data_IF_661586485296
#
_entry.id   IF_661586485296
#
_cell.length_a   1.000
_cell.length_b   1.000
_cell.length_c   1.000
_cell.angle_alpha   90.00
_cell.angle_beta   90.00
_cell.angle_gamma   90.00
#
_symmetry.space_group_name_H-M   'P 1'
#
loop_
_entity.id
_entity.type
_entity.pdbx_description
1 polymer ?
#
# COMPACT_ATOMS: atom_id res chain seq x y z
N UNK A 1 -72.48 14.04 -11.36
CA UNK A 1 -73.91 13.76 -11.12
C UNK A 1 -72.89 14.49 -9.67
N UNK A 2 -73.27 15.93 -9.59
CA UNK A 2 -74.46 17.72 -9.38
C UNK A 2 -74.58 16.62 -7.25
N UNK A 3 -74.10 17.16 -6.04
CA UNK A 3 -74.98 18.09 -5.40
C UNK A 3 -73.84 18.69 -4.21
N UNK A 4 -73.35 19.56 -3.87
CA UNK A 4 -74.38 21.05 -3.26
C UNK A 4 -74.26 21.09 -2.00
N UNK A 5 -73.67 21.79 -1.65
CA UNK A 5 -73.86 22.95 -0.74
C UNK A 5 -74.66 22.49 0.60
N UNK A 6 -73.85 23.09 2.00
CA UNK A 6 -74.63 23.71 3.06
C UNK A 6 -73.29 25.09 3.90
N UNK A 7 -73.81 25.83 4.43
CA UNK A 7 -73.30 27.32 4.81
C UNK A 7 -74.08 26.93 6.49
N UNK A 8 -72.87 27.11 6.87
CA UNK A 8 -73.87 28.12 8.42
C UNK A 8 -71.91 28.76 9.39
N UNK A 9 -72.83 29.91 9.56
CA UNK A 9 -71.97 30.94 9.65
C UNK A 9 -72.35 31.18 11.59
N UNK A 10 -71.43 31.52 11.98
CA UNK A 10 -71.46 32.09 13.43
C UNK A 10 -70.17 31.51 14.34
N UNK A 11 -69.48 32.74 14.51
CA UNK A 11 -69.38 33.38 16.02
C UNK A 11 -68.16 33.99 16.12
N UNK A 12 -68.27 35.90 15.52
CA UNK A 12 -67.38 36.48 15.80
C UNK A 12 -67.61 37.02 17.33
N UNK A 13 -66.64 36.55 18.80
CA UNK A 13 -66.50 37.29 19.20
C UNK A 13 -65.51 36.92 21.06
N UNK A 14 -64.62 35.78 20.23
CA UNK A 14 -63.68 35.27 21.35
C UNK A 14 -61.74 35.87 21.17
N UNK A 15 -62.11 36.59 19.77
CA UNK A 15 -60.57 36.51 19.32
C UNK A 15 -59.76 37.43 19.94
N UNK A 16 -60.13 38.82 20.75
CA UNK A 16 -59.96 40.05 21.59
C UNK A 16 -59.14 39.55 22.71
N UNK A 17 -59.21 38.60 23.16
CA UNK A 17 -58.50 38.86 24.40
C UNK A 17 -57.16 37.57 24.57
N UNK A 18 -56.78 36.82 23.58
CA UNK A 18 -56.08 35.64 23.28
C UNK A 18 -54.62 36.59 22.89
N UNK A 19 -54.94 37.32 21.89
CA UNK A 19 -53.86 37.81 20.97
C UNK A 19 -52.79 38.65 22.40
N UNK A 20 -53.64 39.24 23.33
CA UNK A 20 -52.53 40.20 23.96
C UNK A 20 -51.71 39.40 25.08
N UNK A 21 -52.04 38.50 25.28
CA UNK A 21 -51.39 37.51 26.15
C UNK A 21 -50.18 36.61 25.35
N UNK A 22 -50.67 36.64 24.13
CA UNK A 22 -49.62 35.61 23.60
C UNK A 22 -48.47 36.42 22.81
N UNK A 23 -48.60 37.68 22.85
CA UNK A 23 -47.76 38.42 22.04
C UNK A 23 -46.98 39.16 23.73
N UNK A 24 -47.12 39.00 25.27
CA UNK A 24 -46.38 39.31 26.30
C UNK A 24 -45.86 38.11 26.10
N UNK A 25 -46.14 36.90 25.97
CA UNK A 25 -45.37 35.69 26.32
C UNK A 25 -44.32 35.62 25.29
N UNK A 26 -44.37 36.10 23.94
CA UNK A 26 -43.54 36.06 22.68
C UNK A 26 -42.62 37.01 23.15
N UNK A 27 -42.51 38.14 23.98
CA UNK A 27 -41.57 39.13 24.41
C UNK A 27 -40.71 38.89 25.49
N UNK A 28 -41.22 37.97 26.56
CA UNK A 28 -40.48 37.58 27.16
C UNK A 28 -39.83 36.47 26.52
N UNK A 29 -39.85 35.37 26.25
CA UNK A 29 -39.33 34.17 25.27
C UNK A 29 -38.17 34.93 24.34
N UNK A 30 -38.28 35.83 23.51
CA UNK A 30 -37.58 36.41 22.41
C UNK A 30 -36.27 37.03 23.60
N UNK A 31 -36.66 37.87 24.33
CA UNK A 31 -35.84 38.52 25.51
C UNK A 31 -34.82 37.78 25.98
N UNK A 32 -35.30 36.24 26.60
CA UNK A 32 -34.51 35.60 26.69
C UNK A 32 -33.46 34.52 26.13
N UNK A 33 -33.98 34.41 25.05
CA UNK A 33 -33.58 33.98 24.06
C UNK A 33 -32.12 34.63 23.13
N UNK A 34 -32.13 36.12 23.15
CA UNK A 34 -31.71 37.21 23.01
C UNK A 34 -30.36 36.97 24.42
N UNK A 35 -31.13 36.82 25.18
CA UNK A 35 -30.16 37.62 26.29
C UNK A 35 -28.97 35.81 26.85
N UNK A 36 -29.62 34.94 26.19
CA UNK A 36 -29.05 34.00 26.30
C UNK A 36 -27.72 33.60 25.23
N UNK A 37 -28.05 33.81 23.90
CA UNK A 37 -27.26 34.15 22.68
C UNK A 37 -26.00 35.29 23.00
N UNK A 38 -26.24 36.08 24.04
CA UNK A 38 -24.81 36.92 24.23
C UNK A 38 -24.33 36.20 25.24
N UNK A 39 -24.65 35.85 25.77
CA UNK A 39 -23.70 34.89 26.81
C UNK A 39 -22.93 33.88 26.10
N UNK A 40 -22.93 33.39 25.39
CA UNK A 40 -22.04 32.31 24.36
C UNK A 40 -20.82 33.63 24.21
N UNK A 41 -19.60 33.48 25.06
CA UNK A 41 -19.04 33.82 24.92
C UNK A 41 -18.31 32.81 24.07
N UNK A 42 -18.06 33.45 22.57
CA UNK A 42 -16.90 32.69 21.69
C UNK A 42 -15.86 32.82 22.53
N UNK A 43 -15.53 31.39 23.53
CA UNK A 43 -14.19 31.20 23.64
C UNK A 43 -13.47 31.60 22.06
N UNK A 44 -13.04 32.77 21.58
CA UNK A 44 -11.76 32.20 20.58
C UNK A 44 -10.95 31.34 20.40
N UNK A 45 -11.30 30.26 19.96
CA UNK A 45 -10.19 29.27 20.04
C UNK A 45 -9.30 30.05 19.19
N UNK A 46 -8.10 30.07 20.26
CA UNK A 46 -6.95 30.77 20.37
C UNK A 46 -6.20 29.91 18.69
N UNK A 47 -6.26 30.88 17.42
CA UNK A 47 -5.72 29.95 16.37
C UNK A 47 -4.01 29.92 16.74
N UNK A 48 -4.17 28.78 16.62
CA UNK A 48 -2.59 27.98 16.95
C UNK A 48 -1.34 28.68 16.34
N UNK A 49 -0.75 29.39 17.29
CA UNK A 49 0.49 29.87 16.84
C UNK A 49 1.32 29.50 15.58
N UNK A 50 2.47 29.65 14.80
CA UNK A 50 3.43 29.29 14.27
C UNK A 50 4.60 30.43 14.51
N UNK A 51 5.27 29.70 15.40
CA UNK A 51 6.87 30.07 15.20
C UNK A 51 7.60 30.21 14.17
N UNK A 52 7.82 29.61 12.89
CA UNK A 52 8.29 29.56 12.20
C UNK A 52 9.61 28.50 12.41
N UNK A 53 10.35 28.02 11.28
CA UNK A 53 11.12 27.39 10.70
C UNK A 53 12.75 28.01 11.48
N UNK A 54 12.70 28.96 11.43
CA UNK A 54 14.45 30.07 12.08
C UNK A 54 13.93 29.41 13.60
N UNK A 55 13.20 29.78 14.18
CA UNK A 55 12.90 29.95 15.36
C UNK A 55 13.42 28.30 15.83
N UNK A 56 12.45 27.21 15.19
CA UNK A 56 13.13 26.23 15.38
C UNK A 56 14.33 25.31 15.23
N UNK A 57 14.94 26.68 14.38
CA UNK A 57 16.46 26.32 14.24
C UNK A 57 17.27 26.66 15.15
N UNK A 58 17.20 27.86 16.03
CA UNK A 58 18.11 28.31 17.38
C UNK A 58 17.58 26.99 18.51
N UNK A 59 16.79 25.99 18.63
CA UNK A 59 17.27 25.12 19.37
C UNK A 59 18.01 23.41 18.85
N UNK A 60 16.92 23.46 17.43
CA UNK A 60 17.11 22.31 16.74
C UNK A 60 18.18 22.50 15.01
N UNK A 61 19.27 22.77 15.69
CA UNK A 61 19.73 23.37 14.64
C UNK A 61 20.63 22.11 13.08
N UNK A 62 20.82 20.98 14.35
CA UNK A 62 21.63 20.14 13.90
C UNK A 62 20.09 19.03 12.53
N UNK A 63 19.12 19.13 13.16
CA UNK A 63 17.94 18.68 12.22
C UNK A 63 17.15 19.62 11.10
N UNK A 64 17.41 20.95 11.37
CA UNK A 64 17.34 21.52 10.17
C UNK A 64 18.39 21.81 9.07
N UNK A 65 19.44 21.50 9.36
CA UNK A 65 20.81 21.04 8.50
C UNK A 65 20.35 19.80 7.79
N UNK A 66 20.16 18.89 8.64
CA UNK A 66 20.04 17.70 8.04
C UNK A 66 18.57 17.71 6.65
N UNK A 67 17.50 18.40 7.16
CA UNK A 67 16.45 18.70 6.54
C UNK A 67 16.91 19.23 5.21
N UNK A 68 17.61 20.36 5.15
CA UNK A 68 18.10 20.72 4.18
C UNK A 68 18.56 19.99 3.00
N UNK A 69 19.27 18.44 3.32
CA UNK A 69 19.29 17.99 2.64
C UNK A 69 18.74 16.47 1.57
N UNK A 70 17.06 16.76 2.61
CA UNK A 70 16.08 16.05 1.92
C UNK A 70 15.39 17.01 0.57
N UNK A 71 14.30 16.24 0.34
CA UNK A 71 13.61 16.43 -0.92
C UNK A 71 12.23 17.23 -0.09
N UNK A 72 12.10 17.20 1.28
CA UNK A 72 11.36 18.13 1.92
C UNK A 72 11.63 19.30 2.68
N UNK A 73 13.00 19.73 2.39
CA UNK A 73 13.47 21.33 2.36
C UNK A 73 12.50 22.05 1.35
N UNK A 74 12.16 21.43 0.10
CA UNK A 74 11.39 22.22 -1.11
C UNK A 74 10.03 22.59 -0.34
N UNK A 75 9.55 22.18 0.91
CA UNK A 75 8.04 22.79 1.36
C UNK A 75 8.86 24.58 2.20
N UNK A 76 9.88 24.23 2.16
CA UNK A 76 10.93 25.77 3.31
C UNK A 76 10.69 26.42 2.30
N UNK A 77 10.85 26.48 1.03
CA UNK A 77 10.96 27.54 0.34
C UNK A 77 10.30 27.57 -0.63
N UNK A 78 8.65 26.78 -1.13
CA UNK A 78 7.88 27.07 -1.68
C UNK A 78 6.71 27.54 -1.35
N UNK A 79 6.04 28.24 -2.02
CA UNK A 79 5.22 29.38 -1.63
C UNK A 79 3.62 28.47 -1.42
N UNK A 80 3.43 27.32 -2.59
CA UNK A 80 2.59 26.54 -3.38
C UNK A 80 1.43 26.20 -2.17
N UNK A 81 2.07 25.70 -1.08
CA UNK A 81 1.28 24.91 0.17
C UNK A 81 1.06 26.09 1.65
N UNK A 82 1.80 26.98 1.42
CA UNK A 82 1.34 27.80 2.41
C UNK A 82 2.39 27.49 3.60
N UNK A 83 3.57 26.49 3.25
CA UNK A 83 4.50 26.20 4.36
C UNK A 83 5.96 27.08 4.68
N UNK A 84 6.22 27.18 3.15
CA UNK A 84 6.97 28.57 3.42
C UNK A 84 7.62 29.17 4.51
N UNK A 85 9.36 29.24 4.96
CA UNK A 85 9.50 28.98 6.47
C UNK A 85 9.10 28.99 7.48
N UNK A 86 7.62 28.17 7.63
CA UNK A 86 7.28 27.14 8.55
C UNK A 86 7.14 25.74 8.42
N UNK A 87 8.07 25.08 7.55
CA UNK A 87 8.00 23.85 6.72
C UNK A 87 8.15 22.69 8.16
N UNK A 88 8.86 23.23 9.34
CA UNK A 88 8.60 21.89 10.52
C UNK A 88 7.19 21.49 10.85
N UNK A 89 6.39 22.88 10.63
CA UNK A 89 4.96 22.88 11.56
C UNK A 89 4.24 22.46 10.20
N UNK A 90 4.60 22.14 9.21
CA UNK A 90 3.43 21.42 8.30
C UNK A 90 3.08 19.93 9.04
N UNK A 91 4.32 19.21 9.53
CA UNK A 91 4.45 18.15 10.23
C UNK A 91 4.03 18.16 11.63
N UNK A 92 4.91 19.03 12.49
CA UNK A 92 5.15 19.17 13.65
C UNK A 92 3.67 19.94 14.25
N UNK A 93 2.65 20.36 13.31
CA UNK A 93 1.94 21.21 13.85
C UNK A 93 2.50 23.05 14.34
N UNK A 94 1.63 23.37 14.97
CA UNK A 94 1.55 25.35 15.61
C UNK A 94 2.67 24.80 16.33
N UNK A 95 4.09 25.18 16.75
CA UNK A 95 5.07 25.60 16.94
C UNK A 95 5.28 26.78 18.04
N UNK A 96 4.61 28.03 18.61
CA UNK A 96 4.54 29.01 18.95
C UNK A 96 4.65 28.86 20.81
N UNK A 97 3.83 27.60 21.21
CA UNK A 97 3.70 27.64 22.32
C UNK A 97 4.94 26.60 22.94
N UNK A 98 5.22 25.75 22.49
CA UNK A 98 6.33 24.82 21.97
C UNK A 98 7.52 25.66 22.31
N UNK A 99 7.80 26.57 21.68
CA UNK A 99 9.17 27.20 21.65
C UNK A 99 8.84 28.32 22.56
N UNK A 100 7.95 28.71 22.96
CA UNK A 100 7.93 29.28 24.77
C UNK A 100 8.58 28.46 25.94
N UNK A 101 7.59 27.28 25.81
CA UNK A 101 7.28 26.09 27.20
C UNK A 101 8.90 25.32 26.93
N UNK A 102 9.60 24.93 26.21
CA UNK A 102 10.87 24.24 25.55
C UNK A 102 9.98 22.89 25.99
N UNK A 103 8.60 22.52 25.97
CA UNK A 103 8.44 21.38 26.78
C UNK A 103 7.48 20.14 25.58
N UNK A 104 8.09 18.79 25.48
CA UNK A 104 7.60 18.06 24.44
C UNK A 104 5.90 18.03 24.28
N UNK A 105 5.51 18.48 25.31
CA UNK A 105 4.11 18.03 25.20
C UNK A 105 3.16 19.24 24.70
N UNK A 106 4.09 19.92 23.92
CA UNK A 106 3.43 21.72 23.74
C UNK A 106 3.81 21.02 21.95
N UNK A 107 4.31 20.14 21.89
CA UNK A 107 4.38 20.00 20.08
C UNK A 107 4.10 18.40 19.35
N UNK A 108 3.15 18.52 18.21
CA UNK A 108 3.41 17.05 17.98
C UNK A 108 4.27 16.61 17.47
N UNK A 109 4.17 15.33 17.97
CA UNK A 109 5.35 14.68 17.16
C UNK A 109 4.89 13.23 16.16
N UNK A 110 5.20 13.51 15.03
CA UNK A 110 4.80 12.54 13.94
C UNK A 110 4.72 10.87 14.59
N UNK A 111 6.14 10.73 15.02
CA UNK A 111 7.00 9.17 14.89
C UNK A 111 6.02 8.64 16.30
N UNK A 112 5.52 9.43 17.40
CA UNK A 112 4.87 8.97 18.41
C UNK A 112 3.21 9.12 18.15
N UNK A 113 2.67 9.03 17.26
CA UNK A 113 1.52 9.40 16.90
C UNK A 113 0.98 8.12 16.40
N UNK A 114 -0.01 7.43 16.32
CA UNK A 114 -0.93 6.27 16.19
C UNK A 114 -0.40 6.50 14.16
N UNK A 115 -0.22 5.13 13.75
CA UNK A 115 -0.27 4.78 13.22
C UNK A 115 -0.86 5.82 11.54
N UNK A 116 -2.49 5.84 12.11
CA UNK A 116 -3.45 6.70 11.22
C UNK A 116 -3.09 8.05 11.00
N UNK A 117 -2.29 8.45 12.14
CA UNK A 117 -2.89 10.09 12.21
C UNK A 117 -1.38 10.48 11.85
N UNK A 118 -0.49 9.82 11.78
CA UNK A 118 0.83 9.52 11.12
C UNK A 118 0.33 9.45 9.73
N UNK A 119 0.07 8.92 9.04
CA UNK A 119 -0.42 8.54 7.58
C UNK A 119 -1.21 9.55 7.15
N UNK A 120 -1.83 10.27 7.82
CA UNK A 120 -3.31 11.29 7.59
C UNK A 120 -2.29 12.73 7.32
N UNK A 121 -1.28 12.56 8.59
CA UNK A 121 -0.16 14.23 8.31
C UNK A 121 0.50 13.97 6.96
N UNK A 122 0.94 12.94 6.64
CA UNK A 122 2.00 12.28 5.24
C UNK A 122 0.70 12.44 4.10
N UNK A 123 -0.04 12.41 4.12
CA UNK A 123 -1.24 12.09 2.93
C UNK A 123 -1.83 13.03 2.72
N UNK A 124 -1.52 14.32 3.45
CA UNK A 124 -2.26 15.63 2.92
C UNK A 124 -0.97 16.38 1.71
N UNK A 125 -0.09 15.69 1.26
CA UNK A 125 0.95 16.04 0.48
C UNK A 125 1.31 15.11 -0.58
N UNK A 126 1.23 13.46 -0.06
CA UNK A 126 1.49 12.45 -0.66
C UNK A 126 0.43 11.74 -0.91
N UNK A 127 -0.82 11.98 -0.87
CA UNK A 127 -2.37 11.55 -1.42
C UNK A 127 -2.14 11.02 -2.95
N UNK A 128 -2.18 12.14 -3.89
CA UNK A 128 -1.87 12.19 -5.19
C UNK A 128 -0.51 10.88 -6.01
N UNK A 129 0.11 10.70 -5.31
CA UNK A 129 1.48 9.77 -6.02
C UNK A 129 1.14 8.66 -5.87
N UNK A 130 1.14 8.12 -7.42
CA UNK A 130 0.68 7.20 -7.81
C UNK A 130 1.05 6.14 -7.34
N UNK A 131 2.64 5.77 -6.24
CA UNK A 131 3.05 4.97 -5.41
C UNK A 131 2.45 4.70 -4.46
N UNK A 132 1.61 5.75 -3.75
CA UNK A 132 1.27 5.51 -2.50
C UNK A 132 -0.29 4.85 -3.05
N UNK A 133 -0.67 5.04 -3.84
CA UNK A 133 -2.51 4.94 -4.35
C UNK A 133 -3.26 3.38 -3.48
N UNK A 134 -2.07 2.47 -3.67
CA UNK A 134 -2.60 1.53 -2.89
C UNK A 134 -2.32 0.97 -1.12
N UNK A 135 -1.72 1.96 -0.59
CA UNK A 135 -1.25 1.94 0.63
C UNK A 135 -2.68 1.73 2.22
N UNK A 136 -3.70 2.44 1.64
CA UNK A 136 -4.85 1.95 2.53
C UNK A 136 -5.45 0.59 2.15
N UNK A 137 -5.41 0.21 1.47
CA UNK A 137 -5.54 -0.97 1.41
C UNK A 137 -4.12 -2.51 1.32
N UNK A 138 -3.67 -1.61 2.03
CA UNK A 138 -1.84 -2.55 2.15
C UNK A 138 -2.28 -3.29 3.55
N UNK A 139 -1.06 -4.72 3.51
CA UNK A 139 -0.82 -5.13 4.67
C UNK A 139 -0.38 -4.77 5.73
N UNK A 140 0.91 -3.25 5.17
CA UNK A 140 1.34 -3.07 6.24
C UNK A 140 0.41 -1.89 6.98
N UNK A 141 -0.62 -1.20 6.31
CA UNK A 141 -1.86 -0.04 7.01
C UNK A 141 -2.73 -1.09 7.51
N UNK A 142 -2.69 -2.06 7.35
CA UNK A 142 -3.99 -2.99 8.53
C UNK A 142 -3.41 -3.56 9.76
N UNK A 143 -1.71 -4.06 9.20
CA UNK A 143 -1.03 -4.57 10.81
C UNK A 143 -0.65 -2.85 11.37
N UNK A 144 -1.26 -1.69 10.90
CA UNK A 144 -1.07 -0.24 11.55
C UNK A 144 0.93 -0.36 11.49
N UNK A 145 1.68 -0.14 10.42
CA UNK A 145 2.94 0.52 10.40
C UNK A 145 2.82 1.71 9.73
N UNK A 146 3.13 2.56 10.31
CA UNK A 146 3.47 4.30 10.22
C UNK A 146 4.44 4.27 9.08
N UNK A 147 4.57 5.59 8.42
CA UNK A 147 4.92 5.82 7.42
C UNK A 147 6.89 5.90 7.62
N UNK A 148 6.50 6.87 9.01
CA UNK A 148 7.83 6.98 10.13
C UNK A 148 9.06 5.54 10.36
N UNK A 149 8.24 4.57 10.52
CA UNK A 149 9.02 3.25 10.41
C UNK A 149 9.86 2.89 9.22
N UNK A 150 9.58 3.41 8.46
CA UNK A 150 10.47 3.36 6.80
C UNK A 150 11.23 4.47 6.74
N UNK A 151 10.86 5.76 6.63
CA UNK A 151 11.42 7.12 6.42
C UNK A 151 11.58 7.87 7.24
N UNK A 152 12.68 8.38 7.18
CA UNK A 152 13.53 9.10 7.76
C UNK A 152 13.75 10.41 7.30
N UNK A 153 12.39 11.20 7.58
CA UNK A 153 11.79 12.37 6.86
C UNK A 153 13.51 13.53 7.53
N UNK A 154 13.56 13.64 8.48
CA UNK A 154 14.99 14.70 8.71
C UNK A 154 16.39 14.18 8.11
N UNK A 155 16.40 13.13 7.42
CA UNK A 155 17.88 12.57 6.85
C UNK A 155 18.55 12.06 8.32
N UNK A 156 18.60 10.94 8.63
CA UNK A 156 19.37 10.46 9.30
C UNK A 156 20.84 9.86 8.82
N UNK A 157 21.82 10.78 9.29
CA UNK A 157 23.42 10.51 8.87
C UNK A 157 23.87 11.13 7.65
N UNK A 158 22.94 12.12 6.71
CA UNK A 158 23.39 12.84 5.93
C UNK A 158 23.05 12.31 4.35
N UNK A 159 21.98 10.73 4.43
CA UNK A 159 22.06 10.32 3.49
C UNK A 159 20.76 10.88 2.35
N UNK A 160 20.83 11.32 1.36
CA UNK A 160 19.65 11.17 0.28
C UNK A 160 18.68 10.19 0.88
N UNK A 161 17.12 10.44 0.77
CA UNK A 161 16.40 9.33 1.26
C UNK A 161 16.35 8.88 -0.43
N UNK A 162 16.94 9.22 -1.51
CA UNK A 162 16.77 8.42 -2.70
C UNK A 162 17.95 7.94 -3.08
N UNK A 163 18.93 7.27 -2.43
CA UNK A 163 19.99 6.49 -2.30
C UNK A 163 20.19 5.89 -1.36
N UNK A 164 18.88 4.94 -0.69
CA UNK A 164 19.53 3.38 0.09
C UNK A 164 20.46 2.80 -0.61
N UNK A 165 21.31 1.93 -0.20
CA UNK A 165 22.24 0.88 -0.43
C UNK A 165 20.54 -0.24 -0.78
N UNK A 166 20.72 -1.34 -1.12
CA UNK A 166 20.21 -2.03 -1.56
C UNK A 166 19.89 -3.20 -0.36
N UNK A 167 21.02 -3.45 0.07
CA UNK A 167 21.50 -3.81 1.36
C UNK A 167 20.79 -3.08 2.73
N UNK A 168 20.52 -1.95 2.90
CA UNK A 168 20.05 -1.35 3.48
C UNK A 168 18.40 -1.33 4.08
N UNK A 169 17.98 -1.50 2.63
CA UNK A 169 16.83 -1.83 2.02
C UNK A 169 16.15 -2.98 3.19
N UNK A 170 16.84 -4.11 2.52
CA UNK A 170 16.83 -5.65 2.84
C UNK A 170 17.12 -6.02 4.20
N UNK A 171 17.72 -5.04 4.97
CA UNK A 171 18.26 -4.90 6.69
C UNK A 171 16.69 -4.34 6.72
N UNK A 172 16.47 -3.36 6.62
CA UNK A 172 15.21 -2.92 7.16
C UNK A 172 13.64 -3.78 7.09
N UNK A 173 13.59 -4.21 5.83
CA UNK A 173 12.30 -5.45 5.45
C UNK A 173 12.61 -6.41 6.61
N UNK A 174 14.07 -6.75 6.37
CA UNK A 174 13.81 -8.09 7.23
C UNK A 174 13.80 -8.03 8.96
N UNK A 175 14.00 -7.15 9.53
CA UNK A 175 13.21 -7.15 10.86
C UNK A 175 12.26 -7.49 11.25
N UNK A 176 11.03 -7.51 10.33
CA UNK A 176 10.17 -8.16 10.35
C UNK A 176 9.72 -9.17 9.67
N UNK A 177 10.06 -9.66 8.42
CA UNK A 177 9.97 -10.22 7.08
C UNK A 177 11.21 -11.46 7.57
N UNK A 178 11.22 -11.93 8.67
CA UNK A 178 12.58 -12.94 9.28
C UNK A 178 12.63 -14.25 8.33
N UNK A 179 11.24 -14.31 8.26
CA UNK A 179 10.80 -15.95 7.48
C UNK A 179 11.33 -15.55 5.83
N UNK A 180 11.34 -14.78 5.03
CA UNK A 180 11.70 -14.12 4.06
C UNK A 180 13.24 -14.46 3.90
N UNK A 181 13.68 -13.38 4.75
CA UNK A 181 15.07 -13.20 4.78
C UNK A 181 15.87 -14.84 5.31
N UNK A 182 15.40 -15.53 6.24
CA UNK A 182 16.16 -16.77 6.05
C UNK A 182 15.54 -17.76 4.97
N UNK A 183 14.75 -17.75 4.01
CA UNK A 183 14.70 -18.46 3.11
C UNK A 183 16.00 -17.76 1.82
N UNK A 184 16.31 -16.48 1.47
CA UNK A 184 17.59 -15.78 0.73
C UNK A 184 18.39 -16.28 1.27
N UNK A 185 18.48 -17.22 2.23
CA UNK A 185 20.25 -17.86 3.23
C UNK A 185 19.85 -19.20 2.17
N UNK A 186 19.59 -19.65 1.50
CA UNK A 186 19.01 -21.26 1.10
C UNK A 186 20.63 -20.42 -0.75
N UNK A 187 20.47 -22.50 -0.80
CA UNK A 187 21.43 -22.69 -1.72
C UNK A 187 21.18 -21.88 -3.11
N UNK A 188 20.16 -22.23 -3.67
CA UNK A 188 19.37 -21.38 -4.40
C UNK A 188 18.48 -20.16 -4.32
N UNK A 189 19.16 -18.84 -4.91
CA UNK A 189 18.41 -18.00 -4.49
C UNK A 189 18.41 -16.57 -5.06
N UNK A 190 17.61 -15.60 -5.61
CA UNK A 190 18.28 -14.51 -5.70
C UNK A 190 19.21 -13.57 -4.63
N UNK A 191 20.01 -12.76 -5.53
CA UNK A 191 21.39 -12.38 -4.58
C UNK A 191 21.13 -10.65 -3.71
N UNK A 192 19.89 -10.90 -2.94
CA UNK A 192 19.78 -9.83 -1.99
C UNK A 192 20.57 -9.63 -0.70
N UNK A 193 21.30 -10.98 -0.16
CA UNK A 193 22.26 -10.83 0.56
C UNK A 193 23.37 -10.16 0.78
N UNK A 194 23.73 -10.24 -0.71
CA UNK A 194 24.93 -9.78 -1.32
C UNK A 194 24.39 -8.79 -1.89
N UNK A 195 23.58 -7.54 -1.68
CA UNK A 195 23.23 -6.22 -2.01
C UNK A 195 23.05 -6.55 -3.37
N UNK A 196 22.98 -7.08 -4.34
CA UNK A 196 22.60 -7.54 -5.44
C UNK A 196 21.15 -6.53 -6.21
N UNK A 197 20.32 -7.25 -5.59
CA UNK A 197 19.03 -7.35 -6.09
C UNK A 197 18.40 -6.62 -4.14
N UNK A 198 17.16 -5.90 -4.21
CA UNK A 198 16.54 -5.86 -2.96
C UNK A 198 15.08 -5.89 -3.17
N UNK A 199 14.13 -6.29 -2.05
CA UNK A 199 12.80 -6.68 -1.33
C UNK A 199 11.78 -5.74 -2.79
N UNK A 200 12.23 -4.21 -2.92
CA UNK A 200 11.56 -3.17 -3.18
C UNK A 200 11.66 -3.26 -4.83
N UNK A 201 12.77 -4.27 -5.65
CA UNK A 201 12.60 -4.65 -6.80
C UNK A 201 11.49 -5.71 -7.57
N UNK A 202 11.09 -6.13 -6.56
CA UNK A 202 9.75 -7.28 -6.71
C UNK A 202 8.87 -6.58 -5.79
N UNK A 203 8.60 -6.13 -4.71
CA UNK A 203 7.72 -5.79 -4.52
C UNK A 203 7.06 -4.25 -4.00
N UNK A 204 6.07 -3.48 -4.12
CA UNK A 204 5.78 -2.23 -3.87
C UNK A 204 5.13 -1.91 -1.82
N UNK A 205 6.32 -1.93 -1.06
CA UNK A 205 5.35 -1.49 -0.23
C UNK A 205 5.12 -0.62 0.40
N UNK A 206 4.72 0.13 -0.61
CA UNK A 206 3.10 0.92 -0.43
C UNK A 206 1.86 0.35 -0.89
N UNK A 207 1.81 -0.90 -1.19
CA UNK A 207 0.82 -1.76 -2.12
C UNK A 207 0.60 -1.77 -3.20
N UNK A 208 0.25 -2.37 -3.99
CA UNK A 208 -0.22 -2.43 -5.35
C UNK A 208 -1.50 -2.95 -5.67
N UNK A 209 -2.54 -3.28 -6.43
CA UNK A 209 -3.42 -4.43 -6.17
C UNK A 209 -3.32 -5.97 -6.66
N UNK A 210 -2.03 -6.17 -6.81
CA UNK A 210 -1.62 -7.81 -7.04
C UNK A 210 -1.78 -8.42 -5.81
N UNK A 211 -1.63 -9.95 -5.85
CA UNK A 211 -1.02 -10.44 -4.75
C UNK A 211 0.06 -10.12 -4.28
N UNK A 212 0.21 -10.52 -2.70
CA UNK A 212 1.73 -10.12 -2.29
C UNK A 212 2.57 -8.80 -2.53
N UNK A 213 1.76 -8.01 -3.31
CA UNK A 213 2.18 -6.49 -3.12
C UNK A 213 3.25 -6.60 -4.43
N UNK A 214 3.28 -7.75 -5.38
CA UNK A 214 3.91 -7.81 -6.56
C UNK A 214 4.26 -6.47 -7.69
N UNK A 215 5.11 -5.95 -7.89
CA UNK A 215 5.55 -4.89 -8.86
C UNK A 215 4.60 -5.69 -10.15
N UNK A 216 3.99 -4.90 -11.21
CA UNK A 216 3.90 -5.45 -12.24
C UNK A 216 4.75 -4.33 -13.61
N UNK A 217 4.78 -5.26 -14.55
CA UNK A 217 5.86 -4.66 -15.48
C UNK A 217 4.18 -3.96 -16.31
N UNK A 218 4.63 -3.62 -17.71
CA UNK A 218 4.03 -2.89 -18.70
C UNK A 218 2.63 -4.01 -19.14
N UNK A 219 1.63 -3.40 -19.18
CA UNK A 219 0.56 -4.49 -19.30
C UNK A 219 -0.45 -5.49 -18.04
N UNK A 220 0.27 -5.20 -17.47
CA UNK A 220 0.18 -6.25 -15.71
C UNK A 220 0.54 -7.35 -15.65
N UNK A 221 1.85 -7.46 -16.29
CA UNK A 221 2.58 -8.63 -16.59
C UNK A 221 4.10 -9.27 -15.15
N UNK A 222 3.62 -10.33 -14.67
CA UNK A 222 4.81 -10.18 -13.40
C UNK A 222 6.15 -9.17 -13.68
N UNK A 223 6.04 -8.91 -12.70
CA UNK A 223 7.31 -7.76 -12.15
C UNK A 223 8.73 -8.90 -12.64
N UNK A 224 8.78 -10.15 -12.57
CA UNK A 224 9.61 -11.37 -13.06
C UNK A 224 10.33 -11.37 -14.13
N UNK A 225 9.36 -10.89 -15.13
CA UNK A 225 9.67 -10.42 -16.63
C UNK A 225 10.82 -9.50 -17.04
N UNK A 226 10.27 -8.56 -15.94
CA UNK A 226 11.61 -7.08 -16.17
C UNK A 226 13.06 -7.29 -16.27
N UNK A 227 13.36 -8.63 -15.48
CA UNK A 227 14.97 -9.70 -15.74
C UNK A 227 14.88 -10.78 -16.61
N UNK A 228 13.70 -11.53 -16.61
CA UNK A 228 13.56 -12.73 -17.37
C UNK A 228 12.65 -12.53 -18.42
N UNK A 229 13.52 -11.42 -19.60
CA UNK A 229 12.28 -11.38 -20.43
C UNK A 229 12.53 -12.03 -21.35
N UNK A 230 13.32 -13.01 -21.43
CA UNK A 230 13.48 -14.51 -22.43
C UNK A 230 12.43 -15.71 -22.19
N UNK A 231 11.84 -15.23 -20.80
CA UNK A 231 10.44 -15.98 -20.54
C UNK A 231 9.38 -15.62 -20.79
N UNK A 232 9.24 -14.00 -21.26
CA UNK A 232 7.85 -13.30 -21.52
C UNK A 232 6.71 -13.48 -22.53
N UNK A 233 7.29 -13.90 -23.92
CA UNK A 233 6.71 -14.76 -24.81
C UNK A 233 6.46 -13.25 -26.00
N UNK A 234 5.49 -13.25 -25.86
CA UNK A 234 4.18 -14.15 -26.80
C UNK A 234 4.54 -15.28 -27.30
N UNK A 235 4.57 -16.74 -26.60
CA UNK A 235 5.37 -17.52 -27.54
C UNK A 235 3.90 -18.60 -28.21
N UNK A 236 4.22 -18.61 -29.65
CA UNK A 236 3.72 -19.80 -30.53
C UNK A 236 2.62 -20.14 -29.89
N UNK A 237 3.65 -21.32 -29.14
CA UNK A 237 2.97 -22.50 -28.46
C UNK A 237 3.53 -22.28 -26.74
N UNK A 238 2.44 -21.44 -26.06
CA UNK A 238 2.54 -21.20 -24.58
C UNK A 238 2.18 -22.48 -23.68
N UNK A 239 3.28 -22.33 -22.63
CA UNK A 239 2.62 -24.03 -21.41
C UNK A 239 1.54 -22.83 -20.26
N UNK A 240 1.07 -23.28 -20.58
CA UNK A 240 -0.76 -22.35 -20.05
C UNK A 240 -0.41 -22.20 -18.54
N UNK A 241 0.23 -23.05 -17.65
CA UNK A 241 0.50 -22.39 -16.05
C UNK A 241 1.11 -21.49 -16.17
N UNK A 242 2.32 -21.44 -17.06
CA UNK A 242 3.44 -20.14 -16.81
C UNK A 242 2.45 -18.29 -16.98
N UNK A 243 1.71 -18.54 -17.30
CA UNK A 243 0.24 -17.40 -18.43
C UNK A 243 -1.00 -17.74 -17.04
N UNK A 244 -1.28 -18.42 -16.81
CA UNK A 244 -2.71 -18.76 -15.86
C UNK A 244 -2.22 -18.36 -14.25
N UNK A 245 -1.17 -19.72 -13.65
CA UNK A 245 -0.66 -19.50 -12.57
C UNK A 245 0.26 -18.84 -11.99
N UNK A 246 1.36 -18.65 -13.34
CA UNK A 246 2.37 -17.61 -13.15
C UNK A 246 3.72 -18.59 -12.31
N UNK A 247 4.33 -17.81 -12.33
CA UNK A 247 5.86 -18.35 -11.79
C UNK A 247 5.96 -19.17 -11.02
N UNK A 248 5.26 -18.65 -9.91
CA UNK A 248 5.84 -19.17 -8.43
C UNK A 248 4.86 -20.29 -8.04
N UNK A 249 4.28 -20.54 -8.94
CA UNK A 249 3.27 -22.33 -9.14
C UNK A 249 4.78 -23.19 -9.65
N UNK A 250 5.79 -22.87 -9.77
CA UNK A 250 7.01 -23.86 -9.93
C UNK A 250 8.11 -23.61 -9.22
N UNK A 251 8.40 -22.26 -9.17
CA UNK A 251 9.69 -21.67 -8.64
C UNK A 251 9.29 -20.64 -7.10
N UNK A 252 10.42 -20.99 -6.06
CA UNK A 252 10.19 -20.03 -4.64
C UNK A 252 10.93 -18.64 -4.96
N UNK A 253 10.64 -17.77 -5.24
CA UNK A 253 11.85 -16.58 -5.69
C UNK A 253 12.32 -15.74 -4.62
N UNK A 254 12.14 -16.41 -3.29
CA UNK A 254 12.98 -16.28 -1.68
C UNK A 254 14.21 -16.64 -1.65
N UNK A 255 14.10 -18.09 -2.28
CA UNK A 255 15.14 -18.99 -2.34
C UNK A 255 14.71 -20.19 -1.87
N UNK A 256 15.08 -21.55 -2.53
CA UNK A 256 15.10 -22.84 -2.17
C UNK A 256 16.02 -23.64 -1.78
N UNK A 257 16.04 -24.78 -1.43
CA UNK A 257 16.78 -25.79 -1.09
C UNK A 257 16.93 -26.38 -2.62
N UNK A 258 16.41 -26.27 -3.54
CA UNK A 258 16.00 -27.61 -4.73
C UNK A 258 16.75 -26.20 -6.38
N UNK A 259 17.70 -27.12 -6.77
CA UNK A 259 18.18 -26.33 -8.47
C UNK A 259 16.87 -25.27 -8.89
N UNK A 260 17.53 -24.21 -9.94
CA UNK A 260 16.86 -23.44 -10.36
C UNK A 260 15.68 -22.79 -9.51
N UNK A 261 15.60 -23.01 -7.88
CA UNK A 261 14.62 -22.15 -7.41
C UNK A 261 13.25 -23.03 -7.19
N UNK A 262 13.26 -24.15 -7.70
CA UNK A 262 12.00 -24.90 -7.75
C UNK A 262 11.38 -25.38 -6.40
N UNK A 263 9.94 -25.46 -6.27
CA UNK A 263 9.38 -25.90 -5.21
C UNK A 263 9.36 -27.48 -4.64
N UNK A 264 10.06 -28.20 -5.71
CA UNK A 264 10.05 -29.54 -5.31
C UNK A 264 11.54 -30.04 -5.65
N UNK A 265 12.22 -30.66 -4.85
CA UNK A 265 13.43 -31.13 -5.39
C UNK A 265 13.80 -31.96 -6.15
N UNK A 266 12.63 -32.80 -6.88
CA UNK A 266 13.01 -33.49 -8.09
C UNK A 266 12.23 -32.66 -9.16
N UNK A 267 12.85 -32.40 -10.06
CA UNK A 267 12.13 -31.61 -11.38
C UNK A 267 10.81 -32.11 -12.05
N UNK A 268 10.90 -33.85 -11.86
CA UNK A 268 9.43 -34.28 -12.61
C UNK A 268 8.57 -34.13 -11.63
N UNK A 269 8.94 -33.92 -10.27
CA UNK A 269 7.42 -33.81 -9.25
C UNK A 269 6.74 -32.66 -9.62
N UNK A 270 7.12 -31.75 -9.77
CA UNK A 270 6.73 -30.24 -10.49
C UNK A 270 6.12 -30.55 -11.44
N UNK A 271 6.58 -31.66 -12.60
CA UNK A 271 5.67 -31.35 -13.62
C UNK A 271 4.64 -32.41 -13.49
N UNK A 272 5.13 -33.26 -11.89
CA UNK A 272 3.57 -34.25 -12.24
C UNK A 272 2.49 -33.99 -11.52
N UNK A 273 2.52 -33.01 -10.75
CA UNK A 273 1.50 -32.20 -10.25
C UNK A 273 0.33 -31.91 -11.25
N UNK A 274 0.86 -31.68 -11.89
CA UNK A 274 -0.35 -31.95 -13.70
C UNK A 274 -0.54 -32.50 -14.52
N UNK A 275 0.71 -33.12 -15.03
CA UNK A 275 0.76 -34.25 -15.86
C UNK A 275 0.57 -35.74 -15.17
N UNK A 276 0.28 -35.57 -13.94
CA UNK A 276 0.12 -36.98 -13.49
C UNK A 276 -0.78 -37.90 -14.42
N UNK A 277 -0.15 -38.72 -15.84
CA UNK A 277 -1.05 -39.59 -16.58
C UNK A 277 -0.50 -41.29 -16.02
N UNK A 278 -1.32 -41.48 -15.19
CA UNK A 278 -1.80 -43.15 -15.31
C UNK A 278 -2.26 -43.77 -15.88
N UNK A 279 -2.02 -44.38 -16.47
CA UNK A 279 -2.77 -45.42 -17.74
C UNK A 279 -3.56 -46.43 -16.69
N UNK A 280 -4.59 -45.65 -17.35
CA UNK A 280 -5.47 -46.60 -16.53
C UNK A 280 -5.93 -48.29 -17.21
N UNK A 281 -5.90 -48.87 -17.46
CA UNK A 281 -6.68 -49.85 -18.22
C UNK A 281 -8.14 -49.92 -18.86
N UNK A 282 -8.47 -49.69 -19.54
CA UNK A 282 -9.51 -49.63 -20.10
C UNK A 282 -9.47 -50.03 -21.42
N UNK A 283 -10.57 -50.88 -21.95
CA UNK A 283 -10.42 -51.16 -23.40
C UNK A 283 -10.89 -50.25 -24.40
N UNK A 284 -11.65 -48.87 -23.79
CA UNK A 284 -12.17 -47.82 -24.69
C UNK A 284 -11.55 -46.79 -24.71
N UNK A 285 -10.46 -46.75 -23.69
CA UNK A 285 -9.69 -45.55 -23.45
C UNK A 285 -8.61 -45.46 -22.78
N UNK A 286 -7.62 -46.24 -23.52
CA UNK A 286 -6.16 -46.24 -22.80
C UNK A 286 -5.20 -45.30 -22.12
N UNK A 287 -6.06 -44.49 -21.79
CA UNK A 287 -5.24 -42.94 -21.49
C UNK A 287 -6.28 -42.04 -21.20
N UNK A 288 -6.44 -42.28 -19.08
CA UNK A 288 -7.30 -41.39 -18.68
C UNK A 288 -5.83 -40.85 -17.49
N UNK A 289 -5.74 -39.21 -17.41
CA UNK A 289 -4.77 -38.29 -16.47
C UNK A 289 -3.94 -38.14 -17.45
N UNK A 290 -3.71 -36.61 -16.97
CA UNK A 290 -2.98 -35.36 -17.30
C UNK A 290 -3.46 -34.63 -18.04
N UNK A 291 -2.63 -33.41 -18.13
CA UNK A 291 -2.99 -32.25 -19.07
C UNK A 291 -1.89 -32.09 -19.58
N UNK A 292 -1.94 -31.88 -21.17
CA UNK A 292 -2.61 -33.26 -21.68
C UNK A 292 -1.95 -34.34 -21.67
N UNK A 293 -2.66 -35.33 -22.27
CA UNK A 293 -2.23 -37.12 -21.61
C UNK A 293 -0.76 -36.77 -22.31
N UNK A 294 -0.09 -37.34 -21.53
CA UNK A 294 1.02 -37.81 -22.50
C UNK A 294 1.29 -39.48 -23.56
N UNK A 295 2.04 -39.19 -24.45
CA UNK A 295 2.14 -39.71 -25.55
C UNK A 295 3.23 -41.17 -25.25
N UNK A 296 3.83 -40.72 -23.75
CA UNK A 296 4.58 -41.83 -23.42
C UNK A 296 4.94 -42.10 -22.35
N UNK A 297 4.75 -43.49 -21.74
CA UNK A 297 4.73 -43.79 -20.29
C UNK A 297 5.59 -43.04 -19.27
N UNK A 298 5.09 -41.66 -18.16
CA UNK A 298 5.87 -41.20 -18.02
C UNK A 298 6.16 -42.20 -16.74
N UNK A 299 5.90 -43.36 -15.98
CA UNK A 299 6.54 -43.95 -15.41
C UNK A 299 7.71 -44.91 -15.57
N UNK A 300 7.56 -44.95 -16.81
CA UNK A 300 9.72 -45.36 -17.43
C UNK A 300 10.36 -44.33 -16.67
N UNK A 301 11.73 -45.45 -16.63
CA UNK A 301 12.44 -44.36 -15.84
C UNK A 301 13.29 -43.55 -17.42
N UNK A 302 13.51 -43.99 -17.87
CA UNK A 302 13.93 -42.97 -19.53
C UNK A 302 12.89 -41.55 -20.02
N UNK A 303 11.46 -41.79 -19.17
CA UNK A 303 11.10 -40.38 -19.42
C UNK A 303 10.68 -39.94 -17.71
N UNK A 304 11.51 -40.11 -17.31
CA UNK A 304 11.39 -39.48 -15.39
C UNK A 304 12.56 -38.06 -15.41
N UNK A 305 13.70 -37.97 -16.59
CA UNK A 305 13.86 -36.03 -16.67
C UNK A 305 13.16 -35.24 -17.86
N UNK A 306 11.97 -34.82 -17.55
CA UNK A 306 11.34 -34.42 -18.66
C UNK A 306 11.79 -33.34 -19.08
N UNK A 307 12.73 -32.94 -18.71
CA UNK A 307 13.40 -31.63 -19.36
C UNK A 307 14.83 -31.22 -20.07
N UNK A 308 14.94 -32.99 -20.39
CA UNK A 308 16.38 -33.58 -20.97
C UNK A 308 15.55 -32.91 -22.39
N UNK A 309 14.55 -33.80 -22.46
CA UNK A 309 13.51 -33.43 -23.92
C UNK A 309 12.71 -32.14 -24.09
N UNK A 310 11.64 -31.94 -23.30
CA UNK A 310 10.53 -30.79 -23.18
C UNK A 310 11.79 -29.60 -22.46
N UNK A 311 12.42 -29.01 -23.56
CA UNK A 311 13.85 -28.03 -23.10
C UNK A 311 12.70 -26.74 -22.99
N UNK A 312 11.98 -26.10 -23.41
CA UNK A 312 10.99 -25.10 -23.62
C UNK A 312 9.82 -25.05 -22.70
N UNK A 313 10.00 -25.33 -21.47
CA UNK A 313 8.59 -25.44 -20.34
C UNK A 313 8.27 -23.76 -20.20
N UNK A 314 9.08 -22.96 -20.75
CA UNK A 314 7.98 -21.66 -20.90
C UNK A 314 7.48 -21.63 -21.60
N UNK A 315 7.66 -21.76 -22.80
CA UNK A 315 6.70 -21.68 -24.38
C UNK A 315 8.10 -21.45 -25.37
N UNK A 316 7.33 -22.09 -26.62
CA UNK A 316 8.25 -22.62 -27.82
C UNK A 316 7.78 -21.79 -29.08
N UNK A 317 8.46 -21.29 -29.64
CA UNK A 317 8.16 -20.50 -30.75
C UNK A 317 7.68 -21.46 -32.35
N UNK A 318 8.45 -22.85 -31.86
CA UNK A 318 7.98 -24.13 -33.11
C UNK A 318 7.76 -25.26 -32.44
N UNK A 319 7.21 -25.11 -31.48
CA UNK A 319 6.96 -27.18 -31.27
C UNK A 319 6.12 -27.19 -30.39
N UNK A 320 5.02 -27.66 -30.43
CA UNK A 320 3.99 -27.91 -29.70
C UNK A 320 4.09 -28.18 -28.25
N UNK A 321 5.02 -29.67 -28.52
CA UNK A 321 5.48 -30.40 -27.12
C UNK A 321 6.49 -29.62 -26.76
N UNK A 322 6.69 -28.30 -26.47
CA UNK A 322 7.98 -28.02 -25.82
C UNK A 322 9.59 -28.32 -25.84
N UNK A 323 9.75 -29.33 -27.14
CA UNK A 323 11.00 -29.91 -27.22
C UNK A 323 11.98 -28.85 -27.65
N UNK A 324 11.54 -27.97 -28.22
CA UNK A 324 12.52 -26.88 -29.23
C UNK A 324 12.36 -25.44 -29.21
#
# INVERSE_FOLDING_TARGET
>A
MTYATERTRSSRSTRCMRNSCLQAVCSVVAGIVLALCLTISAAAAETPGYAGSETCKTCHEEIFNNLQKTPHFAIETGARKGWAQKSCESCHGPGAKHAESASADDIRNPAKLAPLETGRTCLTCHLNQHTTGGRIASGHAKDQVACTICHFVHGAGGAKLVEHKKSEINARCSTCHVSEWAAFNRPYKHRLPEGAMSCVDCHNPHSTFTADTMRTSFGNEPGCLQCHSDKRGPFVFEHAPVRLEGCTACHEPHGSANPRMLVRHEQRLVCLECHSNIPVPSPQNAKLGGIPPAFHDLRLVRFQNCTMCHTKVHGSYVDRTLLR
#
